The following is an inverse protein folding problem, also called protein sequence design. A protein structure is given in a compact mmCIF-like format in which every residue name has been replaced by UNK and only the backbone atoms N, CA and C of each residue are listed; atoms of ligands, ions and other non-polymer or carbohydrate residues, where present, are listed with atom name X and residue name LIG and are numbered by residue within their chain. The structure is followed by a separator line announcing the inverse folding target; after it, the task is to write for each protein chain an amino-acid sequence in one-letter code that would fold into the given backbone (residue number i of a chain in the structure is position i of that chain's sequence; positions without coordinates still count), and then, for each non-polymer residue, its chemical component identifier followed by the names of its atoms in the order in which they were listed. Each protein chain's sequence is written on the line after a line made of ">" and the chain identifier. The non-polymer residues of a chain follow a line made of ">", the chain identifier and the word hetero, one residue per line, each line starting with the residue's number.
data_IF_155895851185
#
_entry.id   IF_155895851185
#
_cell.length_a   1.000
_cell.length_b   1.000
_cell.length_c   1.000
_cell.angle_alpha   90.00
_cell.angle_beta   90.00
_cell.angle_gamma   90.00
#
_symmetry.space_group_name_H-M   'P 1'
#
loop_
_entity.id
_entity.type
_entity.pdbx_description
1 polymer ?
#
# COMPACT_ATOMS: atom_id res chain seq x y z
N UNK A 1 -8.06 10.34 -4.67
CA UNK A 1 -7.86 9.98 -2.89
C UNK A 1 -7.64 8.77 -2.45
N UNK A 2 -7.48 8.14 -1.56
CA UNK A 2 -7.40 6.76 -1.31
C UNK A 2 -9.47 6.38 -1.05
N UNK A 3 -9.87 7.28 -0.71
CA UNK A 3 -11.16 7.26 -0.49
C UNK A 3 -11.96 6.51 -2.00
N UNK A 4 -11.26 7.46 -3.09
CA UNK A 4 -12.04 7.38 -4.01
C UNK A 4 -11.75 6.28 -5.36
N UNK A 5 -10.41 5.80 -4.57
CA UNK A 5 -10.03 4.53 -4.99
C UNK A 5 -10.58 3.09 -4.29
N UNK A 6 -10.81 3.23 -3.23
CA UNK A 6 -11.47 2.40 -2.61
C UNK A 6 -12.97 2.07 -3.30
N UNK A 7 -14.20 3.41 -3.06
CA UNK A 7 -15.11 3.88 -3.66
C UNK A 7 -15.25 2.77 -5.55
N UNK A 8 -14.53 3.73 -5.92
CA UNK A 8 -14.30 2.94 -7.33
C UNK A 8 -14.22 1.24 -7.17
N UNK A 9 -13.37 0.53 -6.81
CA UNK A 9 -12.88 -0.23 -6.68
C UNK A 9 -14.53 -1.57 -6.68
N UNK A 10 -15.37 -0.64 -5.10
CA UNK A 10 -16.69 -1.46 -5.16
C UNK A 10 -17.63 -1.25 -5.89
N UNK A 11 -17.46 -0.24 -6.70
CA UNK A 11 -18.41 -0.24 -7.94
C UNK A 11 -18.13 -0.71 -8.60
N UNK A 12 -16.65 -1.30 -9.20
CA UNK A 12 -16.12 -2.13 -10.61
C UNK A 12 -16.77 -3.29 -10.03
N UNK A 13 -16.72 -3.75 -8.44
CA UNK A 13 -16.80 -5.48 -8.10
C UNK A 13 -18.74 -5.05 -8.05
N UNK A 14 -19.16 -4.28 -7.90
CA UNK A 14 -21.15 -4.50 -7.82
C UNK A 14 -21.48 -4.20 -9.23
N UNK A 15 -20.67 -3.51 -10.10
CA UNK A 15 -21.29 -3.74 -11.71
C UNK A 15 -20.99 -4.99 -12.38
N UNK A 16 -19.53 -5.79 -11.48
CA UNK A 16 -19.77 -7.39 -12.07
C UNK A 16 -20.71 -8.30 -11.31
N UNK A 17 -21.65 -7.96 -10.36
CA UNK A 17 -22.48 -8.77 -9.33
C UNK A 17 -22.16 -9.26 -8.15
N UNK A 18 -20.79 -8.79 -7.85
CA UNK A 18 -20.18 -8.93 -6.72
C UNK A 18 -20.45 -7.59 -5.70
N UNK A 19 -20.63 -8.30 -4.22
CA UNK A 19 -21.08 -6.99 -3.35
C UNK A 19 -19.99 -7.72 -2.28
N UNK A 20 -18.95 -8.58 -2.40
CA UNK A 20 -18.10 -9.11 -1.90
C UNK A 20 -16.39 -8.39 -1.82
N UNK A 21 -15.62 -7.87 -1.08
CA UNK A 21 -14.37 -7.43 -0.93
C UNK A 21 -13.92 -7.68 -0.10
N UNK A 22 -12.34 -7.22 -0.12
CA UNK A 22 -11.14 -6.84 0.97
C UNK A 22 -10.57 -5.97 0.34
N UNK A 23 -10.18 -4.75 1.18
CA UNK A 23 -8.83 -3.88 0.57
C UNK A 23 -7.69 -3.85 1.95
N UNK A 24 -6.44 -3.84 1.61
CA UNK A 24 -5.42 -3.78 2.26
C UNK A 24 -4.85 -2.76 1.98
N UNK A 25 -4.79 -2.44 3.53
CA UNK A 25 -4.14 -0.60 3.22
C UNK A 25 -3.01 -0.35 4.06
N UNK A 26 -1.51 0.09 3.75
CA UNK A 26 -0.43 -0.01 4.71
C UNK A 26 -0.61 1.24 5.52
N UNK A 27 -0.31 0.89 6.33
CA UNK A 27 -0.47 1.92 7.81
C UNK A 27 0.45 3.43 7.37
N UNK A 28 1.74 3.29 6.34
CA UNK A 28 2.48 4.11 6.06
C UNK A 28 1.68 4.93 4.84
N UNK A 29 0.58 4.79 4.61
CA UNK A 29 -0.47 5.73 3.75
C UNK A 29 -0.26 6.91 4.34
N UNK A 30 -0.48 7.01 5.48
CA UNK A 30 -1.19 8.50 6.05
C UNK A 30 -0.10 9.32 6.10
N UNK A 31 1.12 8.98 5.89
CA UNK A 31 2.59 9.36 5.35
C UNK A 31 2.17 10.79 4.18
N UNK A 32 1.62 9.94 3.89
CA UNK A 32 1.42 10.83 2.55
C UNK A 32 -0.07 11.52 2.16
N UNK A 33 -1.17 11.85 3.22
CA UNK A 33 -2.43 12.18 3.30
C UNK A 33 -2.04 13.40 3.51
N UNK A 34 -2.68 14.60 2.45
CA UNK A 34 -2.38 15.90 2.83
C UNK A 34 -3.03 16.13 4.09
N UNK A 35 -2.34 17.33 5.09
CA UNK A 35 -2.90 17.54 6.35
C UNK A 35 -4.02 18.12 7.09
N UNK A 36 -4.00 18.46 5.78
CA UNK A 36 -5.69 19.20 5.79
C UNK A 36 -7.08 18.18 5.74
N UNK A 37 -7.05 17.22 4.79
CA UNK A 37 -7.60 16.11 5.14
C UNK A 37 -7.19 15.26 6.49
N UNK A 38 -6.29 15.23 7.41
CA UNK A 38 -6.00 14.67 8.43
C UNK A 38 -6.50 15.56 9.57
N UNK A 39 -7.29 17.33 9.36
CA UNK A 39 -7.17 17.80 10.06
C UNK A 39 -8.63 17.73 10.89
N UNK A 40 -9.48 16.71 10.39
CA UNK A 40 -10.34 15.89 10.99
C UNK A 40 -10.05 14.94 11.69
N UNK A 41 -8.63 14.76 12.01
CA UNK A 41 -8.41 13.95 12.77
C UNK A 41 -8.11 15.03 14.10
N UNK A 42 -8.93 14.46 15.46
CA UNK A 42 -8.43 15.46 16.48
C UNK A 42 -7.54 15.05 17.52
N UNK A 43 -7.02 14.06 17.30
CA UNK A 43 -5.93 13.05 18.04
C UNK A 43 -4.51 12.61 17.29
N UNK A 44 -3.66 13.54 16.82
CA UNK A 44 -2.70 13.31 16.08
C UNK A 44 -1.44 13.16 17.43
N UNK A 45 -0.64 13.00 18.13
CA UNK A 45 0.10 12.75 18.92
C UNK A 45 1.51 12.67 17.99
N UNK A 46 2.55 13.63 18.10
CA UNK A 46 3.57 12.82 17.71
C UNK A 46 5.27 12.20 18.69
N UNK A 47 5.52 12.02 18.18
CA UNK A 47 6.77 10.45 18.92
C UNK A 47 7.85 11.65 19.52
N UNK A 48 8.71 11.02 19.94
CA UNK A 48 9.82 11.89 20.61
C UNK A 48 10.95 12.30 19.17
N UNK A 49 10.82 11.75 18.18
CA UNK A 49 11.60 12.39 17.14
C UNK A 49 10.81 13.15 16.22
N UNK A 50 9.23 13.36 16.42
CA UNK A 50 8.42 14.22 15.52
C UNK A 50 8.07 13.77 14.41
N UNK A 51 8.11 12.58 14.48
CA UNK A 51 6.89 11.09 13.83
C UNK A 51 5.92 11.47 14.00
N UNK A 52 4.70 11.32 12.99
CA UNK A 52 3.29 10.92 13.38
C UNK A 52 3.20 9.76 13.86
N UNK A 53 2.63 9.82 15.05
CA UNK A 53 2.09 8.07 15.81
C UNK A 53 1.45 7.58 15.12
N UNK A 54 1.42 7.10 14.05
CA UNK A 54 0.41 6.07 12.67
C UNK A 54 -0.13 5.30 13.62
N UNK A 55 0.38 4.68 14.62
CA UNK A 55 -0.47 3.26 15.17
C UNK A 55 -1.53 3.90 16.31
N UNK A 56 -1.49 5.15 16.44
CA UNK A 56 -2.74 5.96 16.88
C UNK A 56 -3.65 6.61 16.57
N UNK A 57 -3.16 6.47 15.36
CA UNK A 57 -4.37 6.80 14.05
C UNK A 57 -5.26 5.82 13.72
N UNK A 58 -6.12 5.71 13.90
CA UNK A 58 -6.98 4.45 13.66
C UNK A 58 -7.54 4.76 12.33
N UNK A 59 -6.70 4.90 11.20
CA UNK A 59 -6.84 5.33 9.36
C UNK A 59 -7.90 4.16 9.24
N UNK A 60 -8.35 2.93 9.84
CA UNK A 60 -9.44 2.00 9.44
C UNK A 60 -10.63 2.28 9.64
N UNK A 61 -10.88 3.12 10.57
CA UNK A 61 -11.87 3.38 11.08
C UNK A 61 -12.29 4.79 10.29
N UNK A 62 -11.65 6.03 10.14
CA UNK A 62 -11.69 6.69 9.18
C UNK A 62 -12.06 6.47 7.97
N UNK A 63 -11.21 5.09 7.06
CA UNK A 63 -11.63 5.51 5.76
C UNK A 63 -12.80 4.57 5.36
N UNK A 64 -13.43 3.87 6.54
CA UNK A 64 -14.62 3.22 6.65
C UNK A 64 -15.70 4.40 6.61
N UNK A 65 -14.71 5.35 7.55
CA UNK A 65 -16.65 6.72 7.50
C UNK A 65 -16.55 7.25 6.21
N UNK A 66 -15.38 7.95 5.83
CA UNK A 66 -15.48 8.97 4.76
C UNK A 66 -16.05 8.14 3.51
N UNK A 67 -15.12 6.25 3.06
CA UNK A 67 -15.77 5.42 1.83
C UNK A 67 -17.66 5.34 2.19
N UNK A 68 -17.94 4.98 3.27
CA UNK A 68 -19.15 4.86 3.75
C UNK A 68 -20.02 6.74 3.69
N UNK A 69 -19.85 7.09 3.85
CA UNK A 69 -20.43 8.54 3.39
C UNK A 69 -20.17 9.11 1.91
N UNK A 70 -18.96 8.32 1.27
CA UNK A 70 -19.18 8.92 0.06
C UNK A 70 -20.12 7.79 -0.90
N UNK A 71 -19.75 6.54 -0.57
CA UNK A 71 -20.72 5.46 -1.34
C UNK A 71 -22.62 6.17 -0.99
N UNK A 72 -22.53 6.85 0.49
CA UNK A 72 -24.24 6.78 0.57
C UNK A 72 -24.55 8.19 -0.49
N UNK A 73 -23.48 8.90 -0.64
CA UNK A 73 -23.63 10.07 -1.61
C UNK A 73 -23.90 9.93 -2.78
N UNK A 74 -23.64 8.70 -3.54
CA UNK A 74 -23.82 7.49 -5.11
C UNK A 74 -25.18 6.71 -4.99
N UNK A 75 -26.26 6.69 -3.71
CA UNK A 75 -27.16 5.59 -3.02
C UNK A 75 -26.87 4.05 -3.36
N UNK A 76 -25.07 4.32 -2.91
CA UNK A 76 -25.21 2.45 -3.03
C UNK A 76 -25.23 2.08 -1.68
N UNK A 77 -25.59 1.14 -0.72
CA UNK A 77 -25.73 0.40 0.62
C UNK A 77 -24.76 -0.83 0.72
N UNK A 78 -23.52 -0.02 0.91
CA UNK A 78 -22.50 -1.19 1.86
C UNK A 78 -22.13 -1.30 3.03
N UNK A 79 -21.92 -2.67 3.51
CA UNK A 79 -21.38 -2.82 4.79
C UNK A 79 -20.25 -3.19 4.61
N UNK A 80 -19.40 -2.15 5.69
CA UNK A 80 -17.85 -2.49 5.77
C UNK A 80 -17.46 -2.33 7.46
N UNK A 81 -16.23 -3.58 7.34
CA UNK A 81 -15.47 -3.23 8.36
C UNK A 81 -14.20 -3.23 8.50
N UNK A 82 -13.51 -2.46 9.43
CA UNK A 82 -12.40 -1.95 9.46
C UNK A 82 -12.25 -3.23 10.77
N UNK A 83 -10.24 -3.54 10.02
CA UNK A 83 -9.81 -4.60 11.23
C UNK A 83 -8.02 -3.45 10.77
N UNK A 84 -7.40 -3.50 12.04
CA UNK A 84 -6.25 -3.35 12.02
C UNK A 84 -5.54 -4.41 12.43
N UNK A 85 -4.16 -4.61 11.75
CA UNK A 85 -3.80 -6.33 12.26
C UNK A 85 -2.25 -5.61 11.89
N UNK A 86 -1.28 -6.14 13.43
CA UNK A 86 -0.29 -5.53 13.28
C UNK A 86 0.65 -6.38 14.80
N UNK A 87 -0.07 -5.70 15.58
CA UNK A 87 0.57 -6.46 17.42
C UNK A 87 0.51 -8.00 17.21
N UNK A 88 -0.77 -8.34 16.41
CA UNK A 88 -1.06 -9.85 16.65
C UNK A 88 -0.07 -10.56 15.84
N UNK A 89 0.40 -9.89 14.81
CA UNK A 89 1.20 -10.67 13.50
C UNK A 89 2.73 -10.50 14.12
N UNK A 90 3.16 -9.32 15.24
CA UNK A 90 4.69 -9.34 15.83
C UNK A 90 5.01 -10.06 17.04
N UNK A 91 4.40 -11.31 17.47
CA UNK A 91 4.27 -11.35 18.57
C UNK A 91 4.16 -13.34 18.27
N UNK A 92 3.69 -13.26 16.89
CA UNK A 92 3.51 -15.00 17.00
C UNK A 92 4.33 -15.02 16.39
N UNK A 93 4.47 -16.70 16.66
CA UNK A 93 6.05 -17.80 16.66
C UNK A 93 6.72 -17.76 15.07
N UNK A 94 7.87 -17.74 15.02
CA UNK A 94 8.51 -17.84 13.68
C UNK A 94 7.97 -18.83 12.76
N UNK A 95 7.83 -18.78 11.35
CA UNK A 95 7.99 -19.75 10.70
C UNK A 95 9.39 -20.82 10.42
N UNK A 96 9.19 -22.05 10.05
CA UNK A 96 10.63 -22.72 9.47
C UNK A 96 11.38 -21.42 8.76
N UNK A 97 11.37 -20.67 8.01
CA UNK A 97 11.96 -20.00 6.86
C UNK A 97 12.48 -18.70 7.88
N UNK A 98 11.82 -17.96 8.41
CA UNK A 98 12.49 -17.16 9.71
C UNK A 98 13.27 -17.45 10.71
N UNK A 99 12.76 -18.86 11.46
CA UNK A 99 13.73 -19.72 12.06
C UNK A 99 15.28 -19.59 11.59
N UNK A 100 15.52 -20.31 10.49
CA UNK A 100 16.07 -20.49 9.66
C UNK A 100 16.86 -18.95 8.95
N UNK A 101 16.48 -18.48 8.58
CA UNK A 101 17.01 -17.30 8.21
C UNK A 101 17.75 -16.02 9.52
N UNK A 102 17.37 -16.23 10.47
CA UNK A 102 17.42 -15.78 11.82
C UNK A 102 18.32 -16.16 12.30
N UNK A 103 18.65 -17.63 12.46
CA UNK A 103 20.13 -18.42 13.01
C UNK A 103 21.03 -18.50 11.99
N UNK A 104 20.78 -18.35 11.12
CA UNK A 104 22.07 -17.99 10.05
C UNK A 104 22.60 -17.31 9.96
N UNK A 105 21.81 -16.07 10.07
CA UNK A 105 22.09 -14.21 10.23
C UNK A 105 23.03 -14.22 11.81
N UNK A 106 22.56 -15.04 12.57
CA UNK A 106 22.99 -14.83 13.93
C UNK A 106 24.63 -15.57 13.78
N UNK A 107 24.50 -16.32 13.00
CA UNK A 107 26.14 -17.27 13.09
C UNK A 107 26.87 -16.47 12.28
N UNK A 108 26.42 -15.52 10.67
CA UNK A 108 27.03 -14.86 10.15
C UNK A 108 27.89 -13.96 11.03
N UNK A 109 27.04 -13.14 12.14
CA UNK A 109 27.20 -12.04 12.69
C UNK A 109 28.45 -11.97 13.69
N UNK A 110 28.32 -13.24 14.26
CA UNK A 110 29.08 -13.89 15.26
C UNK A 110 30.67 -14.22 14.60
N UNK A 111 30.45 -15.08 13.17
CA UNK A 111 31.93 -15.13 12.55
C UNK A 111 32.03 -13.77 11.66
N UNK A 112 31.67 -12.68 10.96
CA UNK A 112 31.99 -11.56 11.25
C UNK A 112 32.74 -10.69 12.16
N UNK A 113 32.19 -10.78 13.44
CA UNK A 113 33.01 -10.28 14.84
C UNK A 113 34.26 -10.68 15.00
N UNK A 114 34.23 -12.02 14.94
CA UNK A 114 35.38 -12.71 15.37
C UNK A 114 36.53 -12.45 14.19
N UNK A 115 35.98 -12.33 13.02
CA UNK A 115 36.99 -12.14 11.47
C UNK A 115 38.12 -10.58 11.93
N UNK A 116 37.19 -9.94 12.99
CA UNK A 116 37.39 -8.35 12.65
C UNK A 116 36.33 -7.80 11.78
N UNK A 117 35.44 -7.89 11.90
CA UNK A 117 34.75 -7.36 10.95
C UNK A 117 33.68 -6.51 11.94
N UNK A 118 33.15 -4.91 11.73
CA UNK A 118 32.11 -3.95 12.60
C UNK A 118 31.66 -3.63 11.46
N UNK A 119 30.52 -2.66 12.07
CA UNK A 119 29.97 -1.82 11.37
C UNK A 119 29.44 -1.89 10.08
N UNK A 120 28.64 -3.36 10.29
CA UNK A 120 27.59 -3.43 8.96
C UNK A 120 26.71 -4.17 9.61
N UNK A 121 25.52 -3.85 8.28
CA UNK A 121 24.15 -4.78 8.85
C UNK A 121 24.47 -6.06 8.36
N UNK A 122 24.37 -6.94 8.86
CA UNK A 122 24.30 -8.77 8.40
C UNK A 122 23.12 -9.08 7.55
N UNK A 123 23.53 -9.22 5.93
CA UNK A 123 22.81 -10.00 5.41
C UNK A 123 23.16 -11.38 4.49
N UNK A 124 22.19 -12.07 4.38
CA UNK A 124 22.17 -12.59 2.97
C UNK A 124 21.35 -12.25 1.31
N UNK A 125 22.37 -12.68 0.62
CA UNK A 125 21.87 -12.96 -0.60
C UNK A 125 21.89 -13.78 -1.61
N UNK A 126 20.85 -14.29 -2.01
CA UNK A 126 21.29 -15.69 -2.95
C UNK A 126 21.65 -16.67 -2.12
N UNK A 127 21.53 -16.88 -0.63
CA UNK A 127 21.97 -18.02 0.03
C UNK A 127 23.63 -17.74 0.71
N UNK A 128 24.16 -16.61 -0.06
CA UNK A 128 25.72 -16.15 0.82
C UNK A 128 25.95 -14.78 1.38
N UNK A 129 26.51 -15.28 2.40
CA UNK A 129 26.97 -14.37 3.77
C UNK A 129 27.13 -13.05 2.51
N UNK A 130 26.43 -11.41 2.45
CA UNK A 130 26.84 -10.23 2.31
C UNK A 130 27.04 -9.43 3.40
N UNK A 131 27.91 -9.01 4.00
CA UNK A 131 27.98 -7.91 5.02
C UNK A 131 27.91 -6.42 4.39
N UNK A 132 26.81 -5.77 4.56
CA UNK A 132 26.54 -4.10 4.05
C UNK A 132 26.75 -3.09 4.88
N UNK A 133 28.15 -2.61 4.57
CA UNK A 133 28.59 -1.76 5.50
C UNK A 133 27.79 -0.04 5.91
N UNK A 134 27.38 0.05 7.08
CA UNK A 134 26.30 1.58 7.65
C UNK A 134 26.69 2.31 6.62
N UNK A 135 28.31 2.90 6.04
CA UNK A 135 28.42 4.05 5.29
C UNK A 135 27.38 4.14 3.63
N UNK A 136 27.17 2.85 3.49
CA UNK A 136 26.49 2.44 1.99
C UNK A 136 25.02 2.47 2.23
N UNK A 137 24.39 2.49 3.15
CA UNK A 137 23.19 2.68 4.53
C UNK A 137 22.55 3.68 4.81
N UNK A 138 23.62 4.94 5.58
CA UNK A 138 23.07 6.03 5.74
C UNK A 138 23.37 6.99 5.03
N UNK A 139 22.37 8.14 4.98
CA UNK A 139 22.68 9.36 4.24
C UNK A 139 23.40 10.45 5.06
N UNK A 140 24.28 10.29 4.35
CA UNK A 140 26.01 11.40 4.92
C UNK A 140 25.28 12.92 5.49
N UNK A 141 24.63 13.10 4.52
CA UNK A 141 23.76 14.90 5.01
C UNK A 141 22.43 14.47 6.11
N UNK A 142 22.24 13.61 6.61
CA UNK A 142 20.84 13.50 7.18
C UNK A 142 21.05 12.47 8.84
N UNK A 143 22.20 11.89 8.36
CA UNK A 143 22.55 10.90 9.03
C UNK A 143 21.59 9.45 9.31
N UNK A 144 20.51 9.79 8.64
CA UNK A 144 19.48 8.58 8.88
C UNK A 144 19.73 7.59 7.90
N UNK A 145 19.16 6.40 8.35
CA UNK A 145 19.03 5.33 7.36
C UNK A 145 18.31 5.65 5.99
N UNK A 146 18.51 5.37 4.98
CA UNK A 146 18.14 4.83 3.49
C UNK A 146 16.83 4.31 3.71
N UNK A 147 15.73 4.53 3.39
CA UNK A 147 14.37 3.84 3.46
C UNK A 147 14.53 3.12 1.99
N UNK A 148 14.27 1.93 1.79
CA UNK A 148 14.02 1.63 0.12
C UNK A 148 12.68 1.36 -0.06
N UNK A 149 11.58 1.84 -0.70
CA UNK A 149 10.60 2.07 -1.26
C UNK A 149 10.36 0.88 -1.98
N UNK A 150 9.00 0.66 -2.28
CA UNK A 150 8.61 -0.51 -3.45
C UNK A 150 8.77 0.55 -4.67
N UNK A 151 9.50 -0.53 -5.66
CA UNK A 151 9.72 -0.40 -6.67
C UNK A 151 8.46 -0.69 -8.05
N UNK A 152 7.83 0.70 -7.98
CA UNK A 152 6.84 1.04 -8.63
C UNK A 152 6.31 0.32 -10.98
N UNK A 153 8.02 0.60 -11.06
CA UNK A 153 8.25 0.43 -11.98
C UNK A 153 8.54 -1.36 -12.23
N UNK A 154 8.67 -2.13 -11.53
CA UNK A 154 9.35 -3.27 -10.98
C UNK A 154 8.19 -4.42 -12.06
N UNK A 155 8.57 -5.52 -12.85
CA UNK A 155 7.69 -6.47 -12.71
C UNK A 155 6.58 -6.89 -12.31
N UNK A 156 7.27 -7.41 -10.58
CA UNK A 156 6.71 -8.16 -9.52
C UNK A 156 5.17 -7.14 -9.47
N UNK A 157 5.66 -5.53 -9.39
CA UNK A 157 4.66 -4.37 -8.92
C UNK A 157 3.64 -4.46 -10.25
N UNK A 158 4.04 -4.53 -11.46
CA UNK A 158 3.26 -4.23 -12.47
C UNK A 158 1.84 -5.51 -12.40
N UNK A 159 2.54 -6.87 -12.15
CA UNK A 159 2.42 -7.97 -12.13
C UNK A 159 0.81 -8.52 -11.06
N UNK A 160 1.18 -7.79 -9.51
CA UNK A 160 0.49 -7.08 -8.54
C UNK A 160 -0.58 -6.44 -9.20
N UNK A 161 -0.43 -4.69 -9.71
CA UNK A 161 -1.45 -4.05 -9.93
C UNK A 161 -2.01 -4.60 -10.51
N UNK A 162 -2.12 -5.49 -11.77
CA UNK A 162 -2.62 -5.85 -12.90
C UNK A 162 -3.91 -6.61 -12.30
N UNK A 163 -3.59 -7.53 -11.17
CA UNK A 163 -4.39 -8.46 -10.73
C UNK A 163 -5.34 -7.75 -9.22
N UNK A 164 -5.28 -6.62 -9.17
CA UNK A 164 -5.44 -5.93 -8.27
C UNK A 164 -7.45 -5.30 -8.32
N UNK A 165 -8.35 -5.22 -7.97
CA UNK A 165 -9.40 -4.63 -8.27
C UNK A 165 -9.30 -3.15 -8.47
N UNK A 166 -9.35 -2.49 -9.39
CA UNK A 166 -9.21 -1.24 -9.40
C UNK A 166 -10.06 -0.63 -10.89
N UNK A 167 -10.19 0.68 -11.21
CA UNK A 167 -10.26 1.14 -12.33
C UNK A 167 -9.21 1.35 -12.77
N UNK A 168 -9.10 1.51 -14.23
CA UNK A 168 -7.90 1.27 -15.15
C UNK A 168 -8.13 2.37 -16.51
N UNK A 169 -7.25 2.67 -17.01
CA UNK A 169 -7.91 3.45 -18.39
C UNK A 169 -8.43 2.22 -19.20
N UNK A 170 -8.13 1.36 -19.62
CA UNK A 170 -9.07 0.56 -20.18
C UNK A 170 -10.44 0.19 -20.06
N UNK A 171 -11.13 0.27 -18.57
CA UNK A 171 -12.03 0.69 -18.30
C UNK A 171 -12.79 1.85 -18.55
N UNK A 172 -11.82 3.33 -18.71
CA UNK A 172 -12.74 4.01 -19.26
C UNK A 172 -12.51 4.54 -21.05
N UNK A 173 -11.71 4.13 -21.57
CA UNK A 173 -11.31 3.59 -22.78
C UNK A 173 -12.72 2.81 -23.45
N UNK A 174 -12.91 1.84 -22.53
CA UNK A 174 -14.33 0.63 -23.67
C UNK A 174 -15.65 1.18 -22.93
N UNK A 175 -16.30 1.87 -23.99
CA UNK A 175 -17.68 2.52 -23.71
C UNK A 175 -18.42 1.68 -23.32
N UNK A 176 -18.86 0.33 -23.14
CA UNK A 176 -19.46 -0.73 -22.14
C UNK A 176 -19.11 -0.69 -21.39
N UNK A 177 -18.00 -0.81 -20.71
CA UNK A 177 -17.72 -0.84 -19.15
C UNK A 177 -17.86 0.38 -18.71
N UNK A 178 -17.43 1.12 -19.96
CA UNK A 178 -17.49 3.30 -18.60
C UNK A 178 -19.24 3.09 -18.53
N UNK A 179 -19.90 2.75 -19.10
CA UNK A 179 -21.50 2.93 -18.90
C UNK A 179 -21.79 1.63 -18.00
N UNK A 180 -21.14 0.68 -18.00
CA UNK A 180 -21.96 0.25 -16.55
C UNK A 180 -21.14 0.58 -15.35
N UNK A 181 -20.16 1.09 -14.72
CA UNK A 181 -19.47 1.55 -13.98
C UNK A 181 -20.21 3.28 -14.03
N UNK A 182 -21.06 3.94 -14.75
CA UNK A 182 -21.49 4.75 -14.64
C UNK A 182 -23.08 4.64 -14.02
N UNK A 183 -23.76 3.64 -14.72
CA UNK A 183 -24.63 3.19 -14.19
C UNK A 183 -25.08 2.59 -12.92
N UNK A 184 -24.07 1.94 -12.36
CA UNK A 184 -23.75 1.55 -11.45
C UNK A 184 -23.40 2.19 -10.25
N UNK A 185 -22.71 3.56 -10.68
CA UNK A 185 -22.71 4.48 -9.65
C UNK A 185 -23.86 5.91 -9.54
N UNK A 186 -25.20 5.61 -10.61
CA UNK A 186 -25.99 5.81 -10.78
C UNK A 186 -25.90 7.84 -11.38
N UNK A 187 -25.18 7.76 -12.10
CA UNK A 187 -24.45 9.28 -13.12
C UNK A 187 -24.21 8.78 -14.49
N UNK A 188 -24.19 10.05 -14.76
CA UNK A 188 -23.73 9.59 -16.81
C UNK A 188 -22.72 9.48 -16.87
N UNK A 189 -21.60 8.92 -17.44
CA UNK A 189 -20.62 8.82 -18.37
C UNK A 189 -19.43 9.53 -18.03
N UNK A 190 -20.31 11.04 -18.32
CA UNK A 190 -19.12 12.37 -18.13
C UNK A 190 -19.21 12.45 -17.03
N UNK A 191 -20.00 12.23 -15.75
CA UNK A 191 -19.83 12.61 -14.58
C UNK A 191 -18.96 11.68 -13.95
N UNK A 192 -19.20 10.26 -14.63
CA UNK A 192 -18.19 9.66 -14.17
C UNK A 192 -16.59 9.58 -14.32
N UNK A 193 -16.47 9.98 -15.48
CA UNK A 193 -15.00 10.30 -16.08
C UNK A 193 -14.35 11.55 -14.92
N UNK A 194 -15.40 12.76 -14.81
CA UNK A 194 -15.08 13.82 -14.19
C UNK A 194 -14.52 13.33 -12.71
N UNK A 195 -15.15 12.34 -12.14
CA UNK A 195 -15.16 12.10 -10.78
C UNK A 195 -14.15 11.08 -10.74
N UNK A 196 -13.91 10.02 -11.92
CA UNK A 196 -13.19 8.88 -11.19
C UNK A 196 -11.72 8.71 -12.25
N UNK A 197 -11.43 9.43 -13.33
CA UNK A 197 -10.58 9.02 -14.46
C UNK A 197 -8.95 9.71 -13.82
N UNK A 198 -9.43 10.63 -12.91
CA UNK A 198 -7.69 10.87 -13.17
C UNK A 198 -7.03 10.26 -11.79
N UNK A 199 -7.81 9.01 -11.44
CA UNK A 199 -7.01 7.94 -10.79
C UNK A 199 -6.54 7.16 -11.39
N UNK A 200 -6.61 7.38 -12.85
CA UNK A 200 -5.48 6.46 -13.59
C UNK A 200 -4.68 7.36 -14.18
N UNK A 201 -4.72 8.40 -14.29
CA UNK A 201 -3.28 9.58 -14.55
C UNK A 201 -2.17 9.02 -14.35
N UNK A 202 -1.77 8.73 -13.03
CA UNK A 202 -0.31 8.31 -12.64
C UNK A 202 -0.71 5.99 -12.97
N UNK A 203 -1.72 6.14 -13.39
CA UNK A 203 -1.34 4.22 -14.04
C UNK A 203 -0.34 3.77 -14.49
N UNK A 204 1.10 3.25 -14.11
CA UNK A 204 1.82 3.11 -14.63
C UNK A 204 2.02 2.23 -16.16
N UNK A 205 2.91 2.44 -16.60
CA UNK A 205 2.30 0.95 -17.89
C UNK A 205 2.06 -0.28 -18.08
N UNK A 206 1.10 -0.14 -18.79
CA UNK A 206 0.35 -1.96 -18.79
C UNK A 206 1.58 -3.09 -18.79
N UNK A 207 1.50 -4.36 -18.58
CA UNK A 207 2.99 -5.42 -18.34
C UNK A 207 3.28 -5.01 -20.25
N UNK A 208 4.75 -4.54 -20.55
CA UNK A 208 5.24 -4.99 -21.20
C UNK A 208 5.41 -6.62 -22.17
N UNK A 209 5.07 -6.07 -22.43
CA UNK A 209 5.21 -8.04 -23.65
C UNK A 209 6.01 -7.54 -25.21
N UNK A 210 7.32 -7.23 -24.93
CA UNK A 210 8.11 -7.70 -25.61
C UNK A 210 7.73 -8.58 -26.90
N UNK A 211 6.52 -7.65 -27.75
CA UNK A 211 6.37 -9.10 -29.45
C UNK A 211 7.47 -8.83 -30.40
N UNK A 212 8.36 -9.96 -30.41
CA UNK A 212 9.31 -10.28 -31.20
C UNK A 212 8.75 -10.86 -32.85
#
# INVERSE_FOLDING_TARGET
>A
TIVDNLVAAIIKRISYGRRDGVAVIAEGVVLDVAPGDLEELHEVERDAHGHLRIAEVNIGEILKSQVTSRLKALGIKATIAAKNIGYELRCADPIPFDMEYTRDLGYCAAKYLIANGNAAMISIQGGRFVPIPFSDMIDAQTGRTRIRLVDVASTRYAIARRYMIRVRRDDFDEPHELAKLAATARMSQDDFRREFEYLVANEPPGLAIDIT
#
